data_IF_869182349710
#
_entry.id   IF_869182349710
#
_cell.length_a   1.000
_cell.length_b   1.000
_cell.length_c   1.000
_cell.angle_alpha   90.00
_cell.angle_beta   90.00
_cell.angle_gamma   90.00
#
_symmetry.space_group_name_H-M   'P 1'
#
loop_
_entity.id
_entity.type
_entity.pdbx_description
1 polymer ?
#
# COMPACT_ATOMS: atom_id res chain seq x y z
N UNK A 1 -8.03 9.82 40.47
CA UNK A 1 -6.42 9.70 39.59
C UNK A 1 -5.45 10.15 40.48
N UNK A 2 -4.46 9.72 40.52
CA UNK A 2 -2.93 10.61 41.05
C UNK A 2 -1.71 9.90 39.53
N UNK A 3 -1.44 10.77 39.31
CA UNK A 3 0.09 10.82 38.36
C UNK A 3 1.33 11.06 38.64
N UNK A 4 2.15 9.72 38.42
CA UNK A 4 3.22 10.24 38.39
C UNK A 4 4.48 10.68 37.12
N UNK A 5 5.54 11.44 36.81
CA UNK A 5 6.17 11.51 35.47
C UNK A 5 7.11 10.10 35.91
N UNK A 6 7.33 9.59 34.87
CA UNK A 6 8.02 8.67 34.33
C UNK A 6 8.78 8.72 32.82
N UNK A 7 10.13 8.76 32.19
CA UNK A 7 10.50 8.38 31.10
C UNK A 7 9.55 7.76 29.95
N UNK A 8 9.34 6.46 30.82
CA UNK A 8 8.84 5.65 29.41
C UNK A 8 7.29 6.33 28.77
N UNK A 9 6.65 7.68 29.76
CA UNK A 9 5.51 8.04 28.59
C UNK A 9 6.04 8.64 27.58
N UNK A 10 7.10 9.33 27.63
CA UNK A 10 7.23 10.20 25.99
C UNK A 10 7.25 9.62 24.83
N UNK A 11 8.09 8.68 24.54
CA UNK A 11 7.88 7.67 23.72
C UNK A 11 6.27 7.08 23.42
N UNK A 12 5.57 6.83 24.53
CA UNK A 12 4.15 6.42 24.24
C UNK A 12 3.31 7.52 23.54
N UNK A 13 3.51 9.06 23.99
CA UNK A 13 2.91 10.50 23.75
C UNK A 13 3.38 10.39 22.57
N UNK A 14 4.33 9.99 21.90
CA UNK A 14 5.03 10.36 20.74
C UNK A 14 4.40 9.68 20.12
N UNK A 15 4.28 8.61 20.11
CA UNK A 15 3.49 7.09 19.27
C UNK A 15 1.71 7.66 19.03
N UNK A 16 1.15 8.32 20.09
CA UNK A 16 -0.30 8.71 20.02
C UNK A 16 -0.34 9.93 19.44
N UNK A 17 0.81 10.95 19.32
CA UNK A 17 0.29 11.86 18.71
C UNK A 17 0.51 11.31 17.48
N UNK A 18 1.53 10.81 17.09
CA UNK A 18 2.09 10.65 15.20
C UNK A 18 0.81 9.94 14.87
N UNK A 19 0.61 8.77 15.91
CA UNK A 19 -0.54 8.22 14.98
C UNK A 19 -2.02 8.74 14.64
N UNK A 20 -2.40 9.97 15.61
CA UNK A 20 -3.41 10.60 15.23
C UNK A 20 -3.36 11.67 14.48
N UNK A 21 -2.00 12.34 13.76
CA UNK A 21 -1.63 13.19 12.89
C UNK A 21 -1.40 12.34 11.67
N UNK A 22 -1.11 10.95 11.79
CA UNK A 22 -1.54 9.87 10.39
C UNK A 22 -2.81 9.99 9.72
N UNK A 23 -3.75 9.57 11.20
CA UNK A 23 -5.29 9.63 10.84
C UNK A 23 -5.99 11.03 10.34
N UNK A 24 -5.57 11.96 10.83
CA UNK A 24 -6.24 13.12 10.15
C UNK A 24 -5.43 13.37 8.62
N UNK A 25 -4.45 13.60 8.67
CA UNK A 25 -4.27 13.50 7.06
C UNK A 25 -4.67 12.09 6.12
N UNK A 26 -4.57 10.82 6.83
CA UNK A 26 -5.11 10.05 6.01
C UNK A 26 -6.81 10.71 5.27
N UNK A 27 -7.59 11.41 6.38
CA UNK A 27 -9.16 11.36 6.83
C UNK A 27 -9.55 12.70 5.56
N UNK A 28 -7.99 13.77 5.77
CA UNK A 28 -8.41 14.65 4.50
C UNK A 28 -8.22 14.05 2.88
N UNK A 29 -7.29 13.06 2.58
CA UNK A 29 -7.39 12.29 1.54
C UNK A 29 -8.24 11.16 1.40
N UNK A 30 -9.35 10.77 2.27
CA UNK A 30 -10.18 9.31 1.97
C UNK A 30 -10.77 9.39 0.61
N UNK A 31 -10.76 10.32 -0.37
CA UNK A 31 -11.63 9.94 -1.34
C UNK A 31 -10.78 9.79 -2.16
N UNK A 32 -9.82 9.82 -2.16
CA UNK A 32 -8.48 9.26 -3.35
C UNK A 32 -7.93 7.73 -2.98
N UNK A 33 -7.92 7.93 -1.36
CA UNK A 33 -7.15 6.54 -1.14
C UNK A 33 -8.01 5.53 -0.45
N UNK A 34 -7.80 4.34 -1.35
CA UNK A 34 -8.13 3.07 -1.04
C UNK A 34 -7.92 2.81 0.53
N UNK A 35 -8.56 2.01 0.97
CA UNK A 35 -8.68 1.32 2.43
C UNK A 35 -8.38 2.78 3.82
N UNK A 36 -8.71 4.17 3.11
CA UNK A 36 -8.51 5.28 4.36
C UNK A 36 -9.21 5.12 5.09
N UNK A 37 -10.19 4.67 5.38
CA UNK A 37 -11.20 4.48 6.89
C UNK A 37 -11.11 3.43 7.51
N UNK A 38 -10.44 2.62 7.33
CA UNK A 38 -9.93 1.68 7.80
C UNK A 38 -8.50 1.64 8.42
N UNK A 39 -7.72 2.46 7.60
CA UNK A 39 -6.21 3.36 7.92
C UNK A 39 -6.47 4.10 9.56
N UNK A 40 -7.28 4.75 8.99
CA UNK A 40 -7.81 6.05 9.76
C UNK A 40 -8.24 5.37 11.15
N UNK A 41 -9.24 4.39 11.33
CA UNK A 41 -9.52 4.18 12.47
C UNK A 41 -8.06 3.06 13.23
N UNK A 42 -7.95 2.79 12.24
CA UNK A 42 -6.71 1.71 12.84
C UNK A 42 -5.13 2.42 13.70
N UNK A 43 -5.56 3.56 12.89
CA UNK A 43 -4.37 5.30 13.66
C UNK A 43 -4.44 5.65 14.99
N UNK A 44 -6.48 5.67 14.75
CA UNK A 44 -6.62 6.11 16.05
C UNK A 44 -6.79 5.24 17.45
N UNK A 45 -7.22 3.63 16.73
CA UNK A 45 -7.20 2.49 17.93
C UNK A 45 -5.52 2.49 18.07
N UNK A 46 -4.63 2.43 17.69
CA UNK A 46 -3.03 2.41 17.72
C UNK A 46 -2.62 4.14 19.04
N UNK A 47 -3.43 5.38 18.46
CA UNK A 47 -3.25 6.13 19.50
C UNK A 47 -4.42 5.73 20.95
N UNK A 48 -5.11 5.50 20.89
CA UNK A 48 -5.65 4.64 22.28
C UNK A 48 -5.53 4.12 22.94
N UNK A 49 -4.45 3.13 22.33
CA UNK A 49 -3.84 1.92 23.31
C UNK A 49 -2.20 2.79 23.47
N UNK A 50 -1.65 3.31 23.01
CA UNK A 50 -0.29 4.23 23.25
C UNK A 50 -0.85 4.99 24.56
N UNK A 51 -1.93 6.02 24.07
CA UNK A 51 -2.00 7.15 25.35
C UNK A 51 -2.34 6.13 26.56
N UNK A 52 -3.47 4.87 26.52
CA UNK A 52 -4.01 4.49 27.47
C UNK A 52 -2.81 3.54 28.44
N UNK A 53 -1.41 3.53 27.53
CA UNK A 53 -0.72 2.92 28.35
C UNK A 53 0.47 3.57 28.53
N UNK A 54 0.45 4.95 28.50
CA UNK A 54 1.30 6.49 28.70
C UNK A 54 0.79 6.26 30.25
N UNK A 55 -0.72 6.49 30.17
CA UNK A 55 -1.56 6.73 31.31
C UNK A 55 -1.35 6.34 32.30
N UNK A 56 -1.41 4.80 31.79
CA UNK A 56 -1.40 3.54 33.07
C UNK A 56 -0.26 3.44 33.58
N UNK A 57 1.41 4.01 33.11
CA UNK A 57 2.50 3.87 33.55
C UNK A 57 2.27 4.83 34.45
N UNK A 58 2.09 6.05 33.86
CA UNK A 58 1.81 7.38 35.17
C UNK A 58 1.20 6.95 36.41
N UNK A 59 -0.05 6.68 36.47
CA UNK A 59 -0.76 6.32 37.06
C UNK A 59 0.25 5.87 38.44
N UNK A 60 -0.16 6.68 39.70
CA UNK A 60 0.08 6.26 40.98
C UNK A 60 -0.58 5.18 42.01
N UNK A 61 -1.70 5.44 41.47
CA UNK A 61 -2.39 4.48 42.36
C UNK A 61 -3.05 3.21 41.58
N UNK A 62 -3.88 2.10 42.40
CA UNK A 62 -4.14 1.24 41.50
C UNK A 62 -5.13 1.36 40.34
N UNK A 63 -6.60 2.55 41.15
CA UNK A 63 -7.95 2.46 40.25
C UNK A 63 -7.49 3.33 39.14
N UNK A 64 -6.05 4.24 39.19
CA UNK A 64 -5.86 4.57 38.16
C UNK A 64 -4.98 4.03 37.31
N UNK A 65 -4.75 3.15 37.51
CA UNK A 65 -3.62 1.84 36.44
C UNK A 65 -4.83 1.03 35.80
N UNK A 66 -5.69 -0.02 36.51
CA UNK A 66 -6.89 -0.48 36.13
C UNK A 66 -7.79 -0.17 35.53
N UNK A 67 -7.87 1.57 35.55
CA UNK A 67 -8.84 2.19 34.51
C UNK A 67 -8.73 2.62 33.03
N UNK A 68 -6.90 3.16 32.95
CA UNK A 68 -6.81 3.04 31.67
C UNK A 68 -5.95 1.77 31.26
N UNK A 69 -5.46 0.88 32.01
CA UNK A 69 -5.33 -0.98 31.28
C UNK A 69 -6.84 -1.11 30.64
N UNK A 70 -7.65 -1.05 31.10
CA UNK A 70 -8.87 -2.11 30.81
C UNK A 70 -9.29 -0.89 29.07
N UNK A 71 -9.17 0.86 29.77
CA UNK A 71 -9.51 1.68 28.38
C UNK A 71 -8.51 1.18 27.20
N UNK A 72 -6.62 0.54 27.04
CA UNK A 72 -6.31 0.19 26.01
C UNK A 72 -6.68 -1.32 25.61
N UNK A 73 -8.01 -2.15 25.95
CA UNK A 73 -8.95 -2.73 25.26
C UNK A 73 -9.67 -2.71 24.24
N UNK A 74 -10.13 -1.22 24.11
CA UNK A 74 -10.27 -0.28 22.75
C UNK A 74 -9.26 -0.52 21.74
N UNK A 75 -7.94 -0.51 22.09
CA UNK A 75 -7.29 -0.22 20.63
C UNK A 75 -6.91 -1.83 20.75
N UNK A 76 -6.53 -2.15 21.51
CA UNK A 76 -5.80 -3.99 21.66
C UNK A 76 -7.09 -5.02 20.97
N UNK A 77 -8.42 -4.89 21.28
CA UNK A 77 -9.43 -5.52 20.82
C UNK A 77 -9.52 -5.13 18.90
N UNK A 78 -9.35 -4.15 18.61
CA UNK A 78 -9.85 -3.41 17.24
C UNK A 78 -8.88 -3.42 16.50
N UNK A 79 -7.20 -3.28 17.17
CA UNK A 79 -6.29 -3.52 15.80
C UNK A 79 -6.30 -4.74 14.41
N UNK A 80 -6.37 -5.65 15.21
CA UNK A 80 -6.35 -6.72 14.78
C UNK A 80 -7.22 -6.85 13.42
N UNK A 81 -8.60 -6.60 14.17
CA UNK A 81 -9.57 -6.83 12.59
C UNK A 81 -9.23 -5.44 12.02
N UNK A 82 -9.02 -4.24 12.31
CA UNK A 82 -8.66 -2.48 11.28
C UNK A 82 -7.61 -3.15 10.34
N UNK A 83 -6.70 -4.04 10.87
CA UNK A 83 -5.53 -4.39 9.57
C UNK A 83 -6.40 -5.09 8.65
N UNK A 84 -7.14 -6.04 9.30
CA UNK A 84 -7.75 -7.17 8.03
C UNK A 84 -8.49 -6.14 6.86
N UNK A 85 -9.14 -5.53 7.52
CA UNK A 85 -10.14 -4.64 6.90
C UNK A 85 -9.60 -3.39 5.89
N UNK A 86 -8.26 -2.73 6.32
CA UNK A 86 -7.53 -1.98 5.72
C UNK A 86 -6.62 -2.81 4.82
N UNK A 87 -6.35 -4.48 4.89
CA UNK A 87 -5.42 -4.86 3.80
C UNK A 87 -5.94 -5.68 3.09
N UNK A 88 -7.36 -5.87 3.19
CA UNK A 88 -8.48 -6.23 2.04
C UNK A 88 -8.86 -5.31 1.15
N UNK A 89 -9.42 -3.74 2.12
CA UNK A 89 -9.65 -2.40 1.12
C UNK A 89 -8.75 -2.19 0.43
N UNK A 90 -7.28 -2.17 0.57
CA UNK A 90 -5.91 -1.73 0.07
C UNK A 90 -5.40 -2.52 -1.04
N UNK A 91 -5.69 -4.18 -0.88
CA UNK A 91 -5.15 -4.95 -2.15
C UNK A 91 -6.36 -5.04 -2.96
N UNK A 92 -7.46 -4.88 -2.95
CA UNK A 92 -8.78 -5.24 -3.58
C UNK A 92 -9.29 -3.85 -4.09
N UNK A 93 -8.50 -2.65 -4.24
CA UNK A 93 -8.48 -1.15 -4.62
C UNK A 93 -10.13 -0.60 -4.06
N UNK A 94 -10.21 -0.99 -2.85
CA UNK A 94 -11.15 0.06 -2.15
C UNK A 94 -12.82 -1.19 -1.98
N UNK A 95 -12.73 -2.04 -2.67
CA UNK A 95 -13.56 -3.07 -2.24
C UNK A 95 -13.95 -3.07 -0.95
N UNK A 96 -15.39 -3.38 -0.43
CA UNK A 96 -15.47 -3.22 1.03
C UNK A 96 -15.93 -4.72 1.08
N UNK A 97 -15.54 -4.87 2.47
CA UNK A 97 -15.85 -6.15 2.78
C UNK A 97 -17.38 -6.57 3.43
N UNK A 98 -17.53 -7.71 3.13
CA UNK A 98 -19.21 -8.01 3.22
C UNK A 98 -19.52 -7.53 4.55
N UNK A 99 -21.04 -6.66 4.96
CA UNK A 99 -21.65 -6.48 6.02
C UNK A 99 -21.41 -7.34 7.27
N UNK A 100 -21.77 -9.08 6.64
CA UNK A 100 -21.87 -10.24 7.10
C UNK A 100 -20.38 -10.54 8.11
N UNK A 101 -19.45 -10.86 6.99
CA UNK A 101 -17.94 -10.97 7.29
C UNK A 101 -17.37 -9.87 8.48
N UNK A 102 -17.75 -8.37 7.99
CA UNK A 102 -17.81 -7.49 9.46
C UNK A 102 -18.20 -7.91 10.58
N UNK A 103 -19.42 -8.28 10.32
CA UNK A 103 -20.39 -8.59 11.85
C UNK A 103 -19.83 -9.72 12.80
N UNK A 104 -19.13 -10.23 11.91
CA UNK A 104 -18.80 -12.22 12.37
C UNK A 104 -17.59 -11.95 13.39
N UNK A 105 -16.14 -10.98 12.41
CA UNK A 105 -15.13 -10.25 12.17
C UNK A 105 -15.10 -9.74 13.89
N UNK A 106 -16.35 -8.70 14.26
CA UNK A 106 -16.43 -8.36 15.24
C UNK A 106 -16.68 -8.55 16.25
N UNK A 107 -17.72 -9.94 16.41
CA UNK A 107 -18.17 -10.40 17.80
C UNK A 107 -16.68 -10.25 19.03
N UNK A 108 -15.57 -11.29 18.78
CA UNK A 108 -14.59 -11.31 19.54
C UNK A 108 -14.19 -10.07 20.23
N UNK A 109 -13.79 -8.91 19.41
CA UNK A 109 -13.58 -7.65 20.04
C UNK A 109 -14.42 -7.08 21.14
N UNK A 110 -15.67 -7.13 20.53
CA UNK A 110 -16.68 -6.49 21.57
C UNK A 110 -17.09 -7.40 22.56
N UNK A 111 -17.24 -8.74 22.81
CA UNK A 111 -17.13 -9.28 23.81
C UNK A 111 -15.54 -9.29 24.78
N UNK A 112 -14.49 -9.44 24.30
CA UNK A 112 -13.53 -9.26 24.62
C UNK A 112 -13.35 -7.59 25.66
N UNK A 113 -13.89 -6.77 25.01
CA UNK A 113 -14.18 -4.91 25.49
C UNK A 113 -15.36 -4.92 26.64
N UNK A 114 -16.00 -5.75 26.21
CA UNK A 114 -16.82 -6.18 27.67
C UNK A 114 -16.60 -6.76 28.82
N UNK A 115 -15.91 -7.73 28.38
CA UNK A 115 -15.07 -8.40 29.86
C UNK A 115 -14.14 -7.69 30.43
N UNK A 116 -13.58 -7.31 29.47
CA UNK A 116 -11.81 -6.20 30.10
C UNK A 116 -12.34 -5.36 31.11
N UNK A 117 -14.08 -4.27 30.75
CA UNK A 117 -14.54 -3.58 31.50
C UNK A 117 -15.35 -4.08 33.29
N UNK A 118 -15.31 -5.54 32.78
CA UNK A 118 -16.00 -6.37 33.49
C UNK A 118 -15.46 -6.71 34.57
N UNK A 119 -13.96 -7.47 34.70
CA UNK A 119 -12.68 -8.38 34.60
C UNK A 119 -13.20 -8.27 35.92
N UNK A 120 -13.27 -7.57 37.07
CA UNK A 120 -12.78 -7.81 38.53
C UNK A 120 -14.17 -8.48 38.70
N UNK A 121 -15.50 -8.64 38.02
CA UNK A 121 -16.21 -9.47 38.49
C UNK A 121 -16.07 -11.38 38.56
N UNK A 122 -15.00 -11.27 37.56
CA UNK A 122 -14.68 -12.63 36.79
C UNK A 122 -13.59 -13.35 36.61
N UNK A 123 -12.49 -12.30 36.69
CA UNK A 123 -11.22 -12.94 36.06
C UNK A 123 -10.75 -13.53 34.70
N UNK A 124 -11.81 -13.03 33.99
CA UNK A 124 -11.68 -13.92 32.78
C UNK A 124 -10.22 -13.33 31.66
N UNK A 125 -10.26 -12.12 31.93
CA UNK A 125 -9.28 -11.56 31.58
C UNK A 125 -7.78 -11.08 32.18
N UNK A 126 -8.33 -10.44 33.57
CA UNK A 126 -6.91 -10.49 34.44
C UNK A 126 -7.37 -11.23 35.94
N UNK A 127 -6.23 -11.83 36.57
CA UNK A 127 -6.51 -12.10 37.98
C UNK A 127 -5.84 -11.49 38.75
N UNK A 128 -6.12 -11.77 39.82
CA UNK A 128 -4.80 -11.41 40.91
C UNK A 128 -4.14 -10.07 40.56
N UNK A 129 -4.68 -8.78 40.00
CA UNK A 129 -4.25 -7.44 39.87
C UNK A 129 -3.53 -6.43 41.19
N UNK A 130 -2.36 -6.48 40.71
CA UNK A 130 -1.59 -5.83 41.91
C UNK A 130 -0.28 -4.44 41.08
N UNK A 131 -0.05 -3.98 42.30
CA UNK A 131 1.08 -2.57 41.76
C UNK A 131 2.23 -3.69 41.95
N UNK A 132 3.38 -3.61 40.89
CA UNK A 132 4.61 -4.60 41.40
C UNK A 132 5.84 -2.83 40.75
N UNK A 133 6.23 -2.70 41.93
CA UNK A 133 7.48 -1.46 41.75
C UNK A 133 8.54 -1.88 41.03
N UNK A 134 8.86 -1.27 39.93
CA UNK A 134 10.36 -1.52 38.53
C UNK A 134 10.83 -0.37 38.06
N UNK A 135 12.11 -0.47 39.30
CA UNK A 135 12.82 0.48 39.34
C UNK A 135 12.09 2.05 39.29
N UNK A 136 12.08 2.59 38.67
CA UNK A 136 11.20 4.17 38.62
C UNK A 136 10.21 4.47 38.30
N UNK A 137 9.52 3.30 38.03
CA UNK A 137 8.38 3.36 37.70
C UNK A 137 7.06 2.17 38.14
N UNK A 138 6.14 2.42 38.20
CA UNK A 138 5.18 1.08 38.80
C UNK A 138 4.61 0.65 38.00
N UNK A 139 4.11 -0.72 37.51
CA UNK A 139 3.37 -1.46 36.81
C UNK A 139 2.57 -2.27 37.15
N UNK A 140 1.41 -2.73 36.26
CA UNK A 140 0.59 -3.67 36.82
C UNK A 140 0.82 -4.73 36.84
N UNK A 141 0.66 -5.79 37.44
CA UNK A 141 1.31 -7.24 37.77
C UNK A 141 -0.03 -7.77 37.77
N UNK A 142 -0.30 -8.49 37.52
CA UNK A 142 -1.63 -9.75 36.56
C UNK A 142 -1.36 -11.36 36.35
N UNK A 143 -2.17 -11.70 36.25
CA UNK A 143 -2.18 -13.37 35.70
C UNK A 143 -3.35 -13.38 34.60
N UNK A 144 -2.64 -13.94 33.28
CA UNK A 144 -3.76 -14.05 32.79
C UNK A 144 -4.92 -14.58 32.73
N UNK A 145 -6.28 -14.52 32.44
CA UNK A 145 -7.46 -15.35 32.45
C UNK A 145 -7.30 -15.59 31.25
N UNK A 146 -8.25 -17.10 31.23
CA UNK A 146 -8.37 -17.91 30.01
C UNK A 146 -9.36 -17.02 28.72
N UNK A 147 -9.49 -16.43 28.72
CA UNK A 147 -10.79 -15.53 27.67
C UNK A 147 -9.24 -14.44 27.10
N UNK A 148 -8.10 -14.59 27.70
CA UNK A 148 -7.36 -13.81 27.14
C UNK A 148 -6.14 -14.22 25.88
N UNK A 149 -6.12 -15.36 26.58
CA UNK A 149 -5.62 -16.38 25.55
C UNK A 149 -6.52 -16.69 24.18
N UNK A 150 -8.02 -17.00 24.50
CA UNK A 150 -8.44 -16.86 23.03
C UNK A 150 -8.52 -15.37 22.21
N UNK A 151 -8.58 -14.44 22.65
CA UNK A 151 -8.45 -13.18 22.42
C UNK A 151 -7.31 -12.95 21.59
N UNK A 152 -6.15 -13.37 21.95
CA UNK A 152 -4.86 -13.25 21.67
C UNK A 152 -4.33 -14.56 19.97
N UNK A 153 -5.11 -15.47 20.47
CA UNK A 153 -5.27 -16.43 19.65
C UNK A 153 -6.01 -15.82 17.99
N UNK A 154 -7.35 -15.49 18.55
CA UNK A 154 -8.07 -14.91 17.69
C UNK A 154 -6.97 -13.62 16.69
N UNK A 155 -6.50 -12.96 17.66
CA UNK A 155 -5.52 -11.35 16.97
C UNK A 155 -4.52 -11.96 16.28
N UNK A 156 -3.66 -12.80 16.88
CA UNK A 156 -2.76 -13.31 15.92
C UNK A 156 -3.37 -14.19 14.22
N UNK A 157 -4.63 -14.58 14.50
CA UNK A 157 -4.96 -15.17 13.02
C UNK A 157 -5.48 -14.02 12.03
N UNK A 158 -5.89 -12.77 12.74
CA UNK A 158 -5.77 -11.92 11.72
C UNK A 158 -5.17 -10.98 11.52
N UNK A 159 -4.22 -11.17 12.21
CA UNK A 159 -2.83 -9.92 12.03
C UNK A 159 -1.88 -10.86 10.96
N UNK A 160 -2.27 -12.33 10.50
CA UNK A 160 -1.28 -13.33 10.28
C UNK A 160 -1.93 -12.88 8.78
N UNK A 161 -3.29 -12.90 8.90
CA UNK A 161 -4.05 -13.34 7.87
C UNK A 161 -4.00 -12.07 6.57
N UNK A 162 -3.71 -10.68 7.57
CA UNK A 162 -3.49 -9.53 7.09
C UNK A 162 -2.03 -9.54 6.49
N UNK A 163 -1.36 -9.58 7.40
CA UNK A 163 0.30 -9.68 7.02
C UNK A 163 0.82 -10.93 5.74
N UNK A 164 0.01 -11.86 5.44
CA UNK A 164 0.48 -12.43 4.47
C UNK A 164 -0.53 -12.46 3.60
N UNK A 165 -1.48 -11.45 3.52
CA UNK A 165 -2.06 -10.77 2.17
C UNK A 165 -1.01 -10.06 1.63
N UNK A 166 -0.25 -9.23 2.30
CA UNK A 166 0.40 -8.05 1.78
C UNK A 166 1.92 -8.65 1.74
N UNK A 167 2.61 -9.62 2.40
CA UNK A 167 3.51 -10.48 1.59
C UNK A 167 3.58 -10.50 0.10
N UNK A 168 2.06 -11.58 0.23
CA UNK A 168 2.39 -12.02 -1.22
C UNK A 168 2.25 -10.82 -2.32
N UNK A 169 1.42 -9.87 -1.96
CA UNK A 169 1.35 -8.73 -2.61
C UNK A 169 2.58 -7.96 -2.61
N UNK A 170 3.56 -7.75 -1.86
CA UNK A 170 5.12 -7.31 -2.07
C UNK A 170 5.61 -8.32 -3.22
N UNK A 171 5.60 -9.53 -3.30
CA UNK A 171 6.30 -10.66 -4.32
C UNK A 171 6.32 -10.48 -5.70
N UNK A 172 4.37 -10.21 -5.61
CA UNK A 172 4.62 -10.06 -6.99
C UNK A 172 4.15 -8.61 -7.54
N UNK A 173 4.47 -7.41 -6.82
CA UNK A 173 4.63 -6.47 -7.17
C UNK A 173 6.29 -5.54 -7.39
N UNK A 174 5.96 -4.59 -8.31
CA UNK A 174 7.59 -4.00 -8.25
C UNK A 174 7.31 -2.25 -8.02
N UNK A 175 8.12 -1.64 -8.46
CA UNK A 175 8.52 -0.25 -8.61
C UNK A 175 7.54 0.37 -6.52
N UNK A 176 7.19 1.11 -7.22
CA UNK A 176 6.18 2.05 -5.81
C UNK A 176 5.55 0.99 -4.59
N UNK A 177 5.04 0.30 -5.73
CA UNK A 177 3.86 -0.73 -4.67
C UNK A 177 4.46 -1.82 -4.16
N UNK A 178 6.03 -2.09 -4.53
CA UNK A 178 6.50 -3.17 -3.23
C UNK A 178 7.34 -2.21 -2.42
N UNK A 179 7.61 -0.90 -2.62
CA UNK A 179 8.24 -0.02 -1.42
C UNK A 179 6.86 0.26 -0.37
N UNK A 180 5.66 0.21 -1.38
CA UNK A 180 4.63 0.41 -0.38
C UNK A 180 4.51 -0.81 0.92
N UNK A 181 4.29 -1.81 0.62
CA UNK A 181 4.09 -3.54 1.01
C UNK A 181 4.95 -3.34 1.77
N UNK A 182 6.30 -3.02 1.44
CA UNK A 182 7.54 -3.21 2.88
C UNK A 182 7.35 -2.41 4.00
N UNK A 183 6.76 -0.97 3.71
CA UNK A 183 6.29 -0.54 4.60
C UNK A 183 5.49 -0.82 5.46
N UNK A 184 4.36 -1.13 5.25
CA UNK A 184 3.09 -1.94 5.52
C UNK A 184 3.58 -2.73 6.32
N UNK A 185 4.54 -4.15 5.38
CA UNK A 185 5.30 -5.14 6.30
C UNK A 185 6.01 -4.80 7.44
N UNK A 186 7.01 -3.48 7.78
CA UNK A 186 7.28 -2.93 8.76
C UNK A 186 6.62 -2.85 9.78
N UNK A 187 5.71 -1.85 9.47
CA UNK A 187 4.84 -1.07 10.09
C UNK A 187 4.08 -2.25 11.48
N UNK A 188 3.63 -3.54 10.44
CA UNK A 188 3.04 -4.23 11.28
C UNK A 188 3.43 -5.50 12.15
N UNK A 189 5.08 -5.88 11.19
CA UNK A 189 5.96 -6.67 11.88
C UNK A 189 6.31 -6.22 13.71
N UNK A 190 6.84 -4.91 13.69
CA UNK A 190 7.75 -4.21 14.35
C UNK A 190 6.58 -4.86 15.74
N UNK A 191 5.34 -4.15 16.32
CA UNK A 191 4.68 -4.27 16.83
C UNK A 191 4.35 -5.45 17.35
N UNK A 192 4.44 -6.81 16.42
CA UNK A 192 4.28 -7.78 16.92
C UNK A 192 5.25 -8.63 17.35
N UNK A 193 6.37 -8.77 17.22
CA UNK A 193 7.99 -8.43 17.64
C UNK A 193 7.75 -8.54 19.08
N UNK A 194 7.58 -6.94 19.29
CA UNK A 194 7.06 -6.54 20.79
C UNK A 194 6.36 -7.33 21.46
N UNK A 195 5.11 -7.69 20.86
CA UNK A 195 3.72 -8.74 21.56
C UNK A 195 4.71 -10.23 21.63
N UNK A 196 5.14 -10.69 20.99
CA UNK A 196 6.01 -12.34 21.45
C UNK A 196 6.52 -12.01 22.62
N UNK A 197 7.58 -10.48 22.21
CA UNK A 197 8.81 -10.50 23.51
C UNK A 197 7.95 -10.39 24.82
N UNK A 198 6.54 -9.67 24.92
CA UNK A 198 6.22 -9.15 26.06
C UNK A 198 5.35 -10.80 26.43
N UNK A 199 4.89 -11.60 25.84
CA UNK A 199 3.74 -12.61 26.50
C UNK A 199 4.10 -14.18 26.07
N UNK A 200 5.38 -14.08 25.75
CA UNK A 200 6.94 -15.05 26.28
C UNK A 200 7.61 -15.23 27.79
N UNK A 201 7.40 -13.62 28.11
CA UNK A 201 8.01 -13.61 29.24
C UNK A 201 10.14 -13.05 28.96
N UNK A 202 9.89 -12.96 27.86
CA UNK A 202 11.48 -12.17 27.52
C UNK A 202 11.37 -10.98 27.39
N UNK A 203 10.53 -10.13 27.67
CA UNK A 203 10.91 -8.75 27.55
C UNK A 203 12.14 -8.24 28.22
N UNK A 204 12.56 -6.92 28.01
CA UNK A 204 14.12 -6.66 28.11
C UNK A 204 13.59 -5.91 29.60
N UNK A 205 12.95 -5.94 29.69
CA UNK A 205 11.91 -5.04 31.17
C UNK A 205 10.62 -5.79 31.93
N UNK A 206 11.14 -6.38 32.65
CA UNK A 206 9.91 -7.50 33.26
C UNK A 206 8.51 -6.20 33.94
N UNK A 207 7.72 -7.07 32.99
CA UNK A 207 6.32 -6.41 33.30
C UNK A 207 5.67 -5.06 32.48
N UNK A 208 6.84 -4.64 31.48
CA UNK A 208 6.73 -3.67 30.46
C UNK A 208 6.40 -4.06 29.10
N UNK A 209 5.27 -4.24 29.38
CA UNK A 209 4.88 -4.03 27.28
C UNK A 209 5.59 -3.17 26.50
N UNK A 210 6.33 -3.72 25.38
CA UNK A 210 6.96 -3.21 24.65
C UNK A 210 6.55 -3.15 23.32
N UNK A 211 4.94 -3.69 23.27
CA UNK A 211 4.39 -3.54 22.26
C UNK A 211 3.69 -2.38 21.88
N UNK A 212 3.21 -1.11 22.58
CA UNK A 212 3.08 0.06 22.63
C UNK A 212 4.45 1.13 22.10
N UNK A 213 5.02 0.95 22.52
CA UNK A 213 6.22 1.57 22.46
C UNK A 213 6.94 1.26 20.71
N UNK A 214 6.43 0.02 20.19
CA UNK A 214 6.96 -0.79 18.89
C UNK A 214 5.78 0.81 17.56
N UNK A 215 4.92 0.32 18.34
CA UNK A 215 3.84 1.70 17.41
C UNK A 215 4.75 3.04 16.86
N UNK A 216 5.73 3.72 17.66
CA UNK A 216 6.06 4.99 17.44
C UNK A 216 6.69 4.75 15.87
N UNK A 217 7.53 3.41 16.06
CA UNK A 217 8.19 2.97 14.61
C UNK A 217 7.41 2.62 13.75
N UNK A 218 5.96 2.10 13.71
CA UNK A 218 4.95 1.58 13.13
C UNK A 218 4.24 3.17 12.39
N UNK A 219 3.62 3.99 13.41
CA UNK A 219 3.30 5.31 13.23
C UNK A 219 4.36 6.14 12.07
N UNK A 220 5.86 6.10 12.21
CA UNK A 220 6.68 6.37 11.49
C UNK A 220 6.77 6.11 10.15
N UNK A 221 6.80 4.72 10.08
CA UNK A 221 6.75 4.20 8.55
C UNK A 221 5.13 4.45 8.09
N UNK A 222 3.85 4.38 8.61
CA UNK A 222 2.71 4.63 8.00
C UNK A 222 3.15 6.17 7.60
N UNK A 223 3.35 7.12 8.36
CA UNK A 223 3.95 8.84 7.76
C UNK A 223 4.74 8.62 6.63
N UNK A 224 6.07 7.96 6.68
CA UNK A 224 7.08 7.77 5.45
C UNK A 224 5.90 7.11 3.91
N UNK A 225 5.18 6.16 4.41
CA UNK A 225 4.18 5.67 3.48
C UNK A 225 3.10 6.53 2.95
N UNK A 226 2.53 7.30 3.62
CA UNK A 226 1.77 8.58 3.21
C UNK A 226 2.78 9.76 2.09
N UNK A 227 3.89 9.82 3.11
CA UNK A 227 4.45 11.46 2.15
C UNK A 227 5.36 11.01 1.49
N UNK A 228 6.13 9.84 1.36
CA UNK A 228 7.33 9.77 0.56
C UNK A 228 6.93 8.47 -0.36
N UNK A 229 6.08 7.53 -0.49
CA UNK A 229 5.11 6.72 -1.06
C UNK A 229 3.97 6.69 -1.31
N UNK A 230 3.44 7.96 -1.13
CA UNK A 230 1.86 8.23 -1.58
C UNK A 230 1.16 6.62 -1.20
N UNK A 231 1.01 6.05 0.11
CA UNK A 231 0.11 5.26 0.38
C UNK A 231 -1.18 5.42 0.24
N UNK A 232 -1.65 4.70 -0.51
CA UNK A 232 -3.50 4.74 -0.48
C UNK A 232 -3.31 5.36 -1.76
N UNK A 233 -2.45 6.25 -2.63
CA UNK A 233 -3.12 7.17 -3.98
C UNK A 233 -3.25 5.99 -4.81
N UNK A 234 -3.95 6.05 -5.48
CA UNK A 234 -4.60 5.33 -6.94
C UNK A 234 -3.60 5.67 -8.13
N UNK A 235 -3.98 6.69 -8.31
CA UNK A 235 -3.34 7.88 -9.05
C UNK A 235 -1.73 7.06 -9.93
N UNK A 236 -0.40 6.91 -9.20
CA UNK A 236 0.36 6.47 -9.72
C UNK A 236 0.29 5.17 -10.42
N UNK A 237 -0.80 4.78 -9.49
CA UNK A 237 -0.66 3.09 -9.93
C UNK A 237 -1.67 3.10 -11.33
N UNK A 238 -2.82 3.68 -11.45
CA UNK A 238 -3.73 3.90 -12.60
C UNK A 238 -3.07 3.95 -13.97
N UNK A 239 -1.94 4.82 -13.74
CA UNK A 239 -0.51 5.38 -14.69
C UNK A 239 0.33 3.90 -14.92
N UNK A 240 0.73 3.17 -14.24
CA UNK A 240 1.42 2.36 -14.44
C UNK A 240 0.70 1.23 -14.93
N UNK A 241 -0.66 0.69 -14.59
CA UNK A 241 -1.72 0.11 -15.13
C UNK A 241 -2.12 0.30 -16.70
N UNK A 242 -2.42 1.45 -16.93
CA UNK A 242 -2.82 2.13 -18.24
C UNK A 242 -1.63 1.60 -19.22
N UNK A 243 -0.16 1.86 -18.83
CA UNK A 243 1.22 2.03 -19.72
C UNK A 243 0.96 0.17 -19.95
N UNK A 244 1.11 -0.42 -18.46
CA UNK A 244 0.73 -1.84 -18.82
C UNK A 244 -0.34 -2.70 -19.68
N UNK A 245 -1.12 -2.20 -19.61
CA UNK A 245 -2.41 -2.69 -20.20
C UNK A 245 -3.02 -2.15 -21.76
N UNK A 246 -1.89 -1.24 -21.82
CA UNK A 246 -2.23 0.02 -23.28
C UNK A 246 -1.88 -1.18 -24.70
N UNK A 247 -2.84 -1.57 -25.18
CA UNK A 247 -2.57 -2.40 -26.95
C UNK A 247 -1.44 -1.89 -27.29
N UNK A 248 -1.31 -0.37 -27.79
CA UNK A 248 -0.22 0.32 -28.58
C UNK A 248 0.64 0.04 -27.91
N UNK A 249 1.82 -0.39 -28.62
CA UNK A 249 3.50 -0.19 -28.27
C UNK A 249 3.88 1.04 -27.84
N UNK A 250 4.42 1.75 -27.01
CA UNK A 250 5.18 2.37 -26.18
C UNK A 250 6.62 2.54 -25.64
N UNK A 251 7.15 3.16 -25.83
CA UNK A 251 8.85 3.19 -25.70
C UNK A 251 9.06 4.80 -25.33
N UNK A 252 10.00 5.09 -24.16
CA UNK A 252 10.20 6.61 -24.14
C UNK A 252 11.80 6.21 -24.03
N UNK A 253 12.28 7.32 -24.50
CA UNK A 253 13.48 7.85 -24.97
C UNK A 253 14.25 8.82 -24.30
N UNK A 254 15.16 8.93 -23.49
CA UNK A 254 15.78 10.17 -22.94
C UNK A 254 16.22 10.96 -24.45
N UNK A 255 17.26 12.38 -23.59
CA UNK A 255 16.75 13.45 -24.60
C UNK A 255 18.38 13.19 -25.41
N UNK A 256 19.26 11.76 -25.19
CA UNK A 256 20.44 11.28 -26.05
C UNK A 256 19.64 9.92 -26.71
N UNK A 257 18.62 9.81 -26.69
CA UNK A 257 18.19 8.24 -27.38
C UNK A 257 18.36 6.95 -26.78
N UNK A 258 18.78 6.98 -25.51
CA UNK A 258 18.44 6.02 -24.48
C UNK A 258 16.93 5.46 -24.24
N UNK A 259 17.04 4.50 -24.54
CA UNK A 259 15.93 3.65 -24.11
C UNK A 259 15.23 3.69 -22.08
N UNK A 260 14.32 4.58 -22.14
CA UNK A 260 14.10 4.76 -20.32
C UNK A 260 13.28 3.63 -20.04
N UNK A 261 12.07 3.77 -20.75
CA UNK A 261 10.77 2.51 -20.59
C UNK A 261 10.02 1.94 -21.88
N UNK A 262 9.96 0.77 -21.44
CA UNK A 262 8.88 0.07 -22.71
C UNK A 262 8.14 -0.80 -21.66
N UNK A 263 6.84 -0.59 -23.10
CA UNK A 263 5.70 -1.21 -22.80
C UNK A 263 5.28 -2.34 -22.92
N UNK A 264 4.63 -3.63 -22.23
CA UNK A 264 4.42 -4.23 -22.66
C UNK A 264 4.08 -5.08 -24.06
N UNK A 265 3.60 -4.29 -24.82
CA UNK A 265 3.16 -4.42 -25.73
C UNK A 265 3.83 -4.57 -27.13
N UNK A 266 4.34 -3.22 -26.93
CA UNK A 266 5.74 -3.26 -27.58
C UNK A 266 6.59 -4.47 -27.56
N UNK A 267 7.28 -4.73 -26.10
CA UNK A 267 7.62 -5.74 -25.86
C UNK A 267 7.61 -6.87 -26.63
N UNK A 268 6.83 -7.51 -26.50
CA UNK A 268 5.72 -8.56 -27.49
C UNK A 268 6.10 -8.64 -28.88
N UNK A 269 5.77 -7.35 -29.38
CA UNK A 269 5.82 -7.06 -30.43
C UNK A 269 7.37 -7.25 -31.27
N UNK A 270 8.33 -6.90 -30.70
CA UNK A 270 9.23 -6.91 -31.06
C UNK A 270 10.63 -8.15 -30.32
N UNK A 271 9.56 -9.09 -29.62
CA UNK A 271 9.92 -10.08 -29.04
C UNK A 271 11.34 -10.22 -28.13
N UNK A 272 11.21 -8.59 -27.30
CA UNK A 272 12.17 -8.47 -26.75
C UNK A 272 11.80 -8.43 -24.94
N UNK A 273 13.07 -8.29 -24.25
CA UNK A 273 12.19 -7.90 -22.69
C UNK A 273 12.72 -6.84 -22.43
N UNK A 274 11.71 -5.84 -21.65
CA UNK A 274 12.20 -4.42 -20.91
C UNK A 274 14.28 -4.52 -20.51
N UNK A 275 14.11 -5.96 -19.60
CA UNK A 275 15.61 -5.60 -19.17
C UNK A 275 16.99 -5.73 -20.08
N UNK A 276 16.20 -6.14 -21.30
CA UNK A 276 17.39 -6.92 -22.57
C UNK A 276 16.89 -4.98 -23.25
N UNK A 277 16.25 -4.27 -23.71
CA UNK A 277 15.66 -2.98 -24.12
C UNK A 277 16.71 -1.59 -23.13
N UNK A 278 16.04 -1.84 -22.08
CA UNK A 278 16.14 -0.62 -21.09
C UNK A 278 17.95 -0.11 -20.69
N UNK A 279 18.53 1.10 -21.69
CA UNK A 279 19.72 1.27 -20.97
C UNK A 279 20.46 1.41 -22.59
N UNK A 280 19.45 0.64 -23.90
CA UNK A 280 20.10 1.03 -25.01
C UNK A 280 19.83 2.18 -25.82
N UNK A 281 20.80 2.48 -26.78
CA UNK A 281 20.64 3.44 -27.42
C UNK A 281 19.01 2.28 -28.43
N UNK A 282 18.36 3.69 -28.84
CA UNK A 282 17.00 3.23 -29.83
C UNK A 282 17.59 2.99 -31.01
N UNK A 283 18.49 3.36 -32.00
CA UNK A 283 19.16 2.84 -33.04
C UNK A 283 19.73 1.40 -33.16
N UNK A 284 20.23 1.10 -31.75
CA UNK A 284 21.10 -0.04 -31.99
C UNK A 284 19.46 -1.30 -31.72
N UNK A 285 18.66 -0.89 -31.08
CA UNK A 285 17.38 -1.76 -30.61
C UNK A 285 16.85 -1.85 -32.59
N UNK A 286 17.16 -0.81 -32.77
CA UNK A 286 16.20 -0.83 -34.20
C UNK A 286 16.69 -0.73 -35.52
N UNK A 287 18.19 -1.40 -35.57
CA UNK A 287 18.92 -1.78 -36.12
C UNK A 287 18.70 -2.94 -37.58
N UNK A 288 18.00 -3.68 -37.41
CA UNK A 288 17.06 -4.01 -38.58
C UNK A 288 16.38 -3.07 -39.30
N UNK A 289 15.89 -1.85 -39.10
CA UNK A 289 15.00 -1.13 -39.71
C UNK A 289 16.00 0.19 -39.95
N UNK A 290 16.78 0.48 -40.58
CA UNK A 290 18.09 1.88 -40.73
C UNK A 290 16.82 2.92 -41.14
N UNK A 291 15.92 2.93 -42.45
CA UNK A 291 15.54 3.68 -42.97
C UNK A 291 14.23 4.34 -41.66
N UNK A 292 13.78 3.36 -40.96
CA UNK A 292 13.07 4.51 -39.83
C UNK A 292 13.82 4.87 -38.38
N UNK A 293 15.07 4.60 -38.42
CA UNK A 293 15.91 5.26 -37.16
C UNK A 293 16.42 6.66 -37.90
N UNK A 294 17.08 6.35 -39.22
CA UNK A 294 17.65 7.75 -39.67
C UNK A 294 16.83 8.87 -39.86
N UNK A 295 15.03 8.18 -40.47
CA UNK A 295 13.78 9.32 -40.48
C UNK A 295 13.89 10.13 -39.23
N UNK A 296 13.46 9.28 -37.84
CA UNK A 296 13.04 9.33 -36.87
C UNK A 296 14.15 10.32 -35.82
N UNK A 297 15.55 9.43 -35.68
CA UNK A 297 16.57 9.72 -35.04
C UNK A 297 16.75 10.94 -34.00
N UNK A 298 16.25 12.49 -34.93
CA UNK A 298 16.59 13.88 -34.84
C UNK A 298 15.35 14.70 -34.46
N UNK A 299 14.01 13.76 -34.65
CA UNK A 299 12.74 14.28 -34.58
C UNK A 299 12.69 14.29 -33.41
N UNK A 300 12.03 15.65 -32.54
CA UNK A 300 10.96 15.29 -31.13
C UNK A 300 9.68 15.14 -31.40
N UNK A 301 8.95 15.44 -32.43
CA UNK A 301 7.61 15.32 -32.61
C UNK A 301 7.57 14.91 -34.17
N UNK A 302 6.25 13.70 -34.40
CA UNK A 302 6.52 12.70 -35.29
C UNK A 302 4.98 12.62 -35.08
N UNK A 303 4.28 12.42 -36.16
CA UNK A 303 2.86 11.48 -37.04
C UNK A 303 3.22 10.94 -38.03
N UNK A 304 3.34 9.82 -38.20
CA UNK A 304 3.69 8.86 -39.52
C UNK A 304 2.79 7.58 -39.54
N UNK A 305 2.70 7.61 -41.16
CA UNK A 305 1.88 5.66 -41.13
C UNK A 305 3.17 5.02 -41.68
N UNK A 306 3.46 4.25 -41.16
CA UNK A 306 4.25 3.37 -41.46
C UNK A 306 4.02 1.65 -41.38
N UNK A 307 4.88 1.19 -42.50
CA UNK A 307 4.21 -0.39 -42.99
C UNK A 307 5.64 -1.16 -42.55
N UNK A 308 5.40 -2.56 -42.51
CA UNK A 308 6.12 -3.42 -42.29
C UNK A 308 5.61 -4.62 -43.21
N UNK A 309 6.84 -5.62 -43.74
CA UNK A 309 6.65 -6.73 -44.41
C UNK A 309 5.69 -6.20 -46.12
N UNK A 310 5.29 -6.98 -46.81
CA UNK A 310 4.74 -7.55 -48.11
C UNK A 310 3.71 -8.44 -48.45
N UNK A 311 2.96 -8.05 -49.05
CA UNK A 311 1.92 -8.51 -49.98
C UNK A 311 0.75 -8.86 -48.40
N UNK A 312 0.09 -9.68 -48.31
CA UNK A 312 -0.62 -10.16 -47.63
C UNK A 312 -0.05 -10.31 -46.15
N UNK A 313 1.09 -10.40 -45.46
CA UNK A 313 1.93 -9.89 -44.76
C UNK A 313 2.05 -8.83 -44.07
N UNK A 314 1.73 -7.70 -45.28
CA UNK A 314 1.77 -6.23 -44.76
C UNK A 314 1.00 -5.93 -43.79
N UNK A 315 2.01 -4.96 -42.57
CA UNK A 315 0.98 -4.51 -41.60
C UNK A 315 1.01 -3.08 -41.41
N UNK A 316 0.62 -2.02 -40.88
CA UNK A 316 0.07 -0.87 -41.02
C UNK A 316 0.18 -0.38 -39.74
N UNK A 317 1.07 0.83 -39.05
CA UNK A 317 1.27 1.02 -38.12
C UNK A 317 0.87 2.77 -38.23
N UNK A 318 0.45 3.11 -37.28
CA UNK A 318 0.56 4.47 -36.98
C UNK A 318 1.73 5.31 -36.08
N UNK A 319 2.83 5.65 -35.63
CA UNK A 319 3.93 6.29 -35.33
C UNK A 319 3.13 7.54 -34.87
N UNK A 320 3.34 7.87 -33.31
CA UNK A 320 3.39 9.12 -33.00
C UNK A 320 4.42 9.35 -32.27
N UNK A 321 5.08 10.52 -32.01
CA UNK A 321 6.25 11.02 -31.28
C UNK A 321 5.78 12.30 -30.73
N UNK A 322 6.30 12.38 -29.25
CA UNK A 322 5.82 13.21 -28.47
C UNK A 322 6.61 13.97 -27.72
N UNK A 323 7.42 15.03 -27.90
CA UNK A 323 8.61 15.28 -26.69
C UNK A 323 7.65 15.54 -25.15
N UNK A 324 8.40 15.12 -24.15
CA UNK A 324 8.43 15.56 -23.03
C UNK A 324 9.60 16.20 -22.28
N UNK A 325 8.78 17.56 -21.62
CA UNK A 325 9.22 18.50 -20.91
C UNK A 325 8.92 18.44 -19.48
N UNK A 326 10.07 18.81 -18.44
CA UNK A 326 10.29 18.61 -17.15
C UNK A 326 10.24 20.06 -16.66
N UNK A 327 10.44 20.15 -15.25
CA UNK A 327 10.23 21.49 -14.76
C UNK A 327 10.91 22.55 -15.73
N UNK A 328 10.21 23.69 -15.79
CA UNK A 328 11.27 24.88 -16.92
C UNK A 328 11.67 24.71 -17.86
N UNK A 329 10.55 23.66 -18.75
CA UNK A 329 10.63 23.59 -20.02
C UNK A 329 11.91 22.74 -20.51
N UNK A 330 12.45 22.55 -19.60
CA UNK A 330 13.88 21.34 -19.57
C UNK A 330 12.87 19.88 -20.55
N UNK A 331 13.65 19.66 -21.96
CA UNK A 331 13.54 18.14 -22.53
C UNK A 331 14.18 17.00 -21.26
N UNK A 332 13.36 16.13 -21.44
CA UNK A 332 13.41 15.60 -20.84
C UNK A 332 14.27 13.96 -21.90
N UNK A 333 13.49 14.00 -22.65
CA UNK A 333 13.20 13.00 -23.80
C UNK A 333 12.02 13.04 -24.54
N UNK A 334 11.15 12.29 -25.30
CA UNK A 334 10.40 11.82 -25.82
C UNK A 334 10.00 10.44 -25.65
N UNK A 335 8.75 10.39 -26.35
CA UNK A 335 7.38 8.76 -25.90
C UNK A 335 7.02 8.96 -27.38
N UNK A 336 7.36 7.50 -27.61
CA UNK A 336 7.30 7.21 -28.94
C UNK A 336 5.71 5.80 -28.68
N UNK A 337 4.48 6.17 -29.24
CA UNK A 337 3.66 5.32 -29.29
C UNK A 337 3.98 4.68 -31.35
N UNK A 338 2.94 3.27 -30.80
CA UNK A 338 3.11 2.79 -32.51
C UNK A 338 1.61 1.61 -31.78
N UNK A 339 1.18 2.62 -32.93
CA UNK A 339 -0.66 1.57 -33.09
C UNK A 339 -0.71 0.80 -34.36
N UNK A 340 -0.95 -0.49 -33.98
CA UNK A 340 -1.48 -1.12 -35.56
C UNK A 340 -2.59 -0.89 -35.80
N UNK A 341 -2.66 -0.08 -37.00
CA UNK A 341 -3.94 0.47 -37.63
C UNK A 341 -4.24 -0.47 -39.15
N UNK A 342 -3.86 -2.13 -39.30
CA UNK A 342 -4.33 -2.66 -40.27
C UNK A 342 -5.54 -2.68 -40.70
N UNK A 343 -6.37 -3.03 -39.61
CA UNK A 343 -7.83 -3.50 -39.38
C UNK A 343 -8.34 -2.24 -39.92
N UNK A 344 -7.96 -1.39 -39.97
CA UNK A 344 -8.73 0.22 -39.89
C UNK A 344 -8.32 0.57 -41.62
N UNK A 345 -7.50 0.30 -42.43
CA UNK A 345 -6.48 0.30 -43.31
C UNK A 345 -7.79 -0.49 -44.44
N UNK A 346 -7.27 -2.17 -44.03
CA UNK A 346 -8.75 -3.04 -44.56
C UNK A 346 -10.12 -2.11 -44.90
N UNK A 347 -10.45 -1.75 -43.98
CA UNK A 347 -11.93 -1.54 -43.86
C UNK A 347 -12.29 -0.51 -44.60
N UNK A 348 -10.74 1.11 -44.75
CA UNK A 348 -11.27 1.68 -45.62
C UNK A 348 -11.23 1.31 -46.93
N UNK A 349 -10.35 0.49 -47.25
CA UNK A 349 -9.88 -0.11 -48.29
C UNK A 349 -11.42 -0.66 -49.48
N UNK A 350 -11.98 -1.54 -48.16
CA UNK A 350 -13.25 -2.27 -48.83
C UNK A 350 -14.54 -1.29 -48.90
N UNK A 351 -14.25 -0.28 -47.75
CA UNK A 351 -15.02 0.73 -48.51
C UNK A 351 -15.01 1.26 -49.36
N UNK A 352 -14.12 2.02 -50.18
CA UNK A 352 -13.21 2.59 -51.13
C UNK A 352 -13.39 1.72 -52.17
N UNK A 353 -13.84 0.27 -52.00
CA UNK A 353 -13.98 -0.35 -53.39
C UNK A 353 -15.49 -0.66 -54.16
N UNK A 354 -16.32 -0.41 -52.25
CA UNK A 354 -17.89 -0.79 -52.18
C UNK A 354 -18.49 0.33 -52.96
N UNK A 355 -17.79 1.61 -52.64
CA UNK A 355 -18.24 3.01 -53.34
C UNK A 355 -17.78 3.31 -54.74
N UNK A 356 -17.02 2.83 -55.17
CA UNK A 356 -16.36 2.75 -56.64
C UNK A 356 -17.39 1.48 -57.68
N UNK A 357 -17.60 0.33 -56.87
CA UNK A 357 -18.87 -0.60 -57.65
C UNK A 357 -20.21 -0.12 -57.87
N UNK A 358 -20.89 0.97 -56.65
CA UNK A 358 -21.93 1.17 -56.46
C UNK A 358 -21.90 2.70 -57.36
N UNK A 359 -20.90 3.52 -57.67
CA UNK A 359 -20.73 4.29 -58.64
C UNK A 359 -20.75 4.01 -60.42
N UNK A 360 -20.17 2.82 -59.81
CA UNK A 360 -20.38 2.44 -61.47
C UNK A 360 -21.43 1.57 -61.93
N UNK A 361 -22.18 1.03 -60.88
CA UNK A 361 -23.87 0.69 -61.47
C UNK A 361 -25.03 1.84 -61.58
N UNK A 362 -24.65 2.86 -61.42
CA UNK A 362 -25.38 4.04 -61.50
C UNK A 362 -25.02 5.12 -62.31
N UNK A 363 -24.67 4.59 -63.66
CA UNK A 363 -23.84 5.64 -64.93
C UNK A 363 -24.71 4.28 -65.72
#
# INVERSE_FOLDING_TARGET
MQFQYTPYILPLLAASVIAVFVAVNVWRRRATASGAKALVLLALAIAVWSLGYALEIAGADLPTKIFWGKSQYIGIGTIPLLWVIFTYSYLTQGTRMTRRNMTLLSIVPLITLILAFTTELHGLIWKDIRIHSVGTFSALDFTHGWWFWINLGYAYILLLTGTIFIFRSFKRTKGLFRRQNLILLIAVLTPWVGNVLYVSGLSPIPNLDITPFAFTISAVAFALGIYRFQLGNLAPVARELVVEKMPDGMIVLDARGYIVDINPALQNALGISASQAIGQRAKDLFNAWPSLVERYENMLEAQDEIFFGEGESQRWYELRMSPLYGSFDRLLGRVVTVRNITEKKQMEEALRLSEQKLSLIHI
#
